data_IF_298534428711
#
_entry.id   IF_298534428711
#
_cell.length_a   1.000
_cell.length_b   1.000
_cell.length_c   1.000
_cell.angle_alpha   90.00
_cell.angle_beta   90.00
_cell.angle_gamma   90.00
#
_symmetry.space_group_name_H-M   'P 1'
#
loop_
_entity.id
_entity.type
_entity.pdbx_description
1 polymer ?
#
# COMPACT_ATOMS: atom_id res chain seq x y z
N UNK A 1 12.76 -5.77 2.38
CA UNK A 1 12.35 -4.23 1.95
C UNK A 1 11.82 -4.97 0.72
N UNK A 2 10.92 -3.80 0.43
CA UNK A 2 10.32 -4.48 -1.24
C UNK A 2 10.90 -3.98 -2.31
N UNK A 3 11.63 -4.72 -3.33
CA UNK A 3 12.12 -4.18 -4.30
C UNK A 3 11.21 -3.93 -5.49
N UNK A 4 10.43 -3.05 -5.47
CA UNK A 4 9.21 -3.18 -6.94
C UNK A 4 9.60 -1.39 -7.81
N UNK A 5 9.72 -1.69 -8.84
CA UNK A 5 9.60 -0.29 -9.75
C UNK A 5 7.99 0.11 -9.67
N UNK A 6 8.01 1.46 -9.07
CA UNK A 6 6.75 2.34 -9.20
C UNK A 6 7.14 3.16 -9.98
N UNK A 7 5.92 4.11 -10.98
CA UNK A 7 6.45 5.30 -11.20
C UNK A 7 4.79 5.75 -10.27
N UNK A 8 4.83 7.36 -9.84
CA UNK A 8 4.49 8.03 -9.94
C UNK A 8 3.94 9.16 -10.46
N UNK A 9 3.24 9.80 -10.32
CA UNK A 9 2.60 11.02 -11.42
C UNK A 9 2.79 12.27 -10.75
N UNK A 10 3.05 13.86 -10.88
CA UNK A 10 2.96 14.89 -9.70
C UNK A 10 1.73 14.88 -9.17
N UNK A 11 0.59 14.27 -9.77
CA UNK A 11 -0.07 14.51 -8.55
C UNK A 11 -0.98 13.05 -8.87
N UNK A 12 -1.35 12.75 -7.72
CA UNK A 12 -1.88 11.34 -7.26
C UNK A 12 -3.23 11.68 -6.18
N UNK A 13 -4.32 11.38 -7.41
CA UNK A 13 -5.72 11.06 -6.64
C UNK A 13 -6.62 9.47 -6.74
N UNK A 14 -7.43 10.21 -5.26
CA UNK A 14 -7.96 8.78 -4.94
C UNK A 14 -8.96 9.29 -3.65
N UNK A 15 -9.85 8.02 -3.32
CA UNK A 15 -10.86 7.76 -2.46
C UNK A 15 -10.12 7.14 -1.01
N UNK A 16 -10.17 7.74 0.08
CA UNK A 16 -9.89 6.90 1.17
C UNK A 16 -10.56 6.64 2.23
N UNK A 17 -11.20 5.25 2.59
CA UNK A 17 -11.75 4.59 3.01
C UNK A 17 -11.13 3.95 4.26
N UNK A 18 -11.82 3.42 5.21
CA UNK A 18 -11.22 2.18 6.72
C UNK A 18 -10.33 1.70 5.58
N UNK A 19 -9.17 1.15 5.73
CA UNK A 19 -8.91 -0.17 5.23
C UNK A 19 -8.37 0.22 3.71
N UNK A 20 -8.61 1.06 2.75
CA UNK A 20 -8.97 1.16 1.85
C UNK A 20 -8.31 2.35 0.78
N UNK A 21 -7.97 2.41 -0.73
CA UNK A 21 -7.72 2.72 -1.22
C UNK A 21 -8.62 2.84 -2.55
N UNK A 22 -9.63 3.58 -2.86
CA UNK A 22 -10.34 3.22 -3.94
C UNK A 22 -10.61 4.48 -5.08
N UNK A 23 -10.30 4.30 -6.57
CA UNK A 23 -10.16 4.84 -7.57
C UNK A 23 -8.71 5.90 -7.99
N UNK A 24 -7.86 5.17 -7.41
CA UNK A 24 -6.54 5.55 -7.39
C UNK A 24 -5.52 6.14 -8.83
N UNK A 25 -5.46 7.16 -8.87
CA UNK A 25 -4.93 7.52 -10.09
C UNK A 25 -3.21 8.35 -9.67
N UNK A 26 -2.58 8.09 -11.04
CA UNK A 26 -0.99 8.91 -10.62
C UNK A 26 -0.07 8.22 -10.17
N UNK A 27 -0.45 6.49 -9.75
CA UNK A 27 0.89 5.59 -9.30
C UNK A 27 0.65 4.36 -10.40
N UNK A 28 1.55 3.82 -11.14
CA UNK A 28 2.04 2.49 -11.84
C UNK A 28 2.98 2.16 -11.18
N UNK A 29 2.66 0.72 -11.15
CA UNK A 29 3.77 -0.17 -10.83
C UNK A 29 4.40 -1.33 -12.28
N UNK A 30 5.89 -1.66 -11.92
CA UNK A 30 5.89 -2.13 -13.24
C UNK A 30 5.98 -3.45 -12.97
N UNK A 31 4.84 -4.37 -14.01
CA UNK A 31 4.85 -5.78 -14.75
C UNK A 31 5.31 -6.29 -15.61
N UNK A 32 6.11 -7.01 -15.55
CA UNK A 32 7.01 -7.34 -17.11
C UNK A 32 7.82 -6.05 -17.62
N UNK A 33 6.77 -5.70 -18.96
CA UNK A 33 7.67 -4.88 -19.61
C UNK A 33 6.59 -3.65 -19.57
N UNK A 34 5.18 -4.20 -18.82
CA UNK A 34 4.34 -2.83 -18.72
C UNK A 34 4.31 -2.22 -17.36
N UNK A 35 3.47 -1.00 -17.62
CA UNK A 35 3.32 -0.33 -16.26
C UNK A 35 2.33 0.02 -15.70
N UNK A 36 1.43 -1.14 -15.74
CA UNK A 36 -0.51 -0.68 -15.48
C UNK A 36 -0.61 -0.26 -14.41
N UNK A 37 -1.29 0.79 -14.68
CA UNK A 37 -1.86 1.42 -12.95
C UNK A 37 -2.36 1.25 -12.21
N UNK A 38 -2.39 1.46 -10.48
CA UNK A 38 -2.98 0.64 -9.48
C UNK A 38 -4.13 1.69 -9.84
N UNK A 39 -4.92 0.50 -9.44
CA UNK A 39 -6.53 1.23 -8.92
C UNK A 39 -7.33 1.53 -7.36
N UNK A 40 -6.75 0.23 -7.19
CA UNK A 40 -7.57 0.18 -5.70
C UNK A 40 -6.54 -0.54 -4.68
N UNK A 41 -5.88 0.20 -3.18
CA UNK A 41 -5.14 -0.55 -2.37
C UNK A 41 -6.24 -0.82 -1.16
N UNK A 42 -5.81 -2.32 -0.80
CA UNK A 42 -6.33 -2.59 0.34
C UNK A 42 -5.60 -3.28 1.12
N UNK A 43 -6.30 -3.33 2.43
CA UNK A 43 -5.74 -4.41 4.08
C UNK A 43 -6.75 -5.07 4.23
N UNK A 44 -6.29 -6.12 4.73
CA UNK A 44 -6.55 -7.50 5.24
C UNK A 44 -7.56 -6.84 6.63
N UNK A 45 -8.74 -7.43 6.72
CA UNK A 45 -9.14 -7.52 7.97
C UNK A 45 -8.75 -8.60 9.28
N UNK A 46 -7.85 -9.16 8.91
CA UNK A 46 -7.44 -10.37 9.92
C UNK A 46 -5.94 -9.63 10.26
N UNK A 47 -5.64 -10.32 11.48
CA UNK A 47 -4.72 -9.87 12.25
C UNK A 47 -2.76 -9.90 11.82
N UNK A 48 -2.90 -10.47 10.48
CA UNK A 48 -1.71 -11.13 9.48
C UNK A 48 -1.16 -9.57 8.70
N UNK A 49 -2.06 -8.49 8.99
CA UNK A 49 -1.81 -7.22 7.97
C UNK A 49 -1.59 -7.42 6.51
N UNK A 50 -2.22 -8.19 5.40
CA UNK A 50 -1.71 -8.33 4.39
C UNK A 50 -2.31 -6.74 3.55
N UNK A 51 -1.43 -6.27 2.55
CA UNK A 51 -1.64 -4.95 1.78
C UNK A 51 -1.75 -5.73 0.08
N UNK A 52 -3.32 -5.14 -0.17
CA UNK A 52 -3.35 -5.89 -1.81
C UNK A 52 -3.21 -4.58 -2.45
N UNK A 53 -2.61 -4.29 -3.53
CA UNK A 53 -2.18 -3.36 -4.95
C UNK A 53 -2.61 -4.18 -5.87
N UNK A 54 -4.22 -3.69 -6.55
CA UNK A 54 -5.28 -4.46 -7.38
C UNK A 54 -4.59 -3.50 -8.72
N UNK A 55 -4.06 -3.88 -9.51
CA UNK A 55 -3.64 -2.58 -10.82
C UNK A 55 -5.17 -2.98 -11.55
N UNK A 56 -5.23 -2.01 -12.50
CA UNK A 56 -6.16 -2.30 -13.81
C UNK A 56 -6.62 -2.87 -14.74
N UNK A 57 -5.37 -3.73 -15.02
CA UNK A 57 -4.84 -4.92 -15.59
C UNK A 57 -5.60 -6.15 -14.92
N UNK A 58 -6.37 -6.07 -13.63
CA UNK A 58 -6.49 -7.04 -13.43
C UNK A 58 -5.69 -8.12 -12.32
N UNK A 59 -4.34 -7.35 -12.01
CA UNK A 59 -3.67 -8.43 -11.31
C UNK A 59 -3.37 -7.25 -10.05
N UNK A 60 -3.24 -8.91 -9.00
CA UNK A 60 -3.42 -7.95 -7.88
C UNK A 60 -1.63 -8.36 -7.11
N UNK A 61 -1.21 -7.71 -6.53
CA UNK A 61 0.26 -7.99 -5.93
C UNK A 61 -0.41 -7.64 -3.77
N UNK A 62 0.22 -8.85 -3.75
CA UNK A 62 -0.09 -8.84 -1.58
C UNK A 62 1.55 -9.09 -1.30
N UNK A 63 1.66 -7.96 -0.19
CA UNK A 63 2.60 -7.74 0.53
C UNK A 63 2.14 -7.78 2.21
N UNK A 64 3.38 -8.35 2.92
CA UNK A 64 2.67 -8.02 4.55
C UNK A 64 3.07 -6.11 4.79
N UNK A 65 2.13 -6.33 5.73
CA UNK A 65 2.07 -4.67 6.34
C UNK A 65 3.57 -4.55 6.65
N UNK A 66 4.47 -4.80 6.92
CA UNK A 66 5.50 -4.68 7.94
C UNK A 66 6.61 -4.46 6.94
N UNK A 67 6.35 -4.67 6.10
CA UNK A 67 7.33 -4.16 4.32
C UNK A 67 7.08 -2.97 4.28
N UNK A 68 6.08 -2.13 4.59
CA UNK A 68 5.81 -0.65 4.40
C UNK A 68 5.89 -0.06 5.83
N UNK A 69 6.10 -0.84 6.64
CA UNK A 69 6.76 0.03 8.12
C UNK A 69 8.08 0.55 8.08
N UNK A 70 8.82 0.73 7.48
CA UNK A 70 10.06 1.58 7.41
C UNK A 70 10.15 2.73 7.71
N UNK A 71 8.48 3.13 6.68
CA UNK A 71 8.57 4.65 7.48
C UNK A 71 8.05 5.22 9.00
N UNK A 72 7.95 4.22 9.88
CA UNK A 72 7.51 4.24 11.37
C UNK A 72 9.20 5.39 11.95
N UNK A 73 8.99 6.78 11.97
CA UNK A 73 8.89 7.81 12.52
C UNK A 73 8.70 6.99 14.19
N UNK A 74 10.29 6.97 15.13
CA UNK A 74 10.49 6.51 15.85
C UNK A 74 9.40 6.44 16.95
N UNK A 75 8.79 5.52 17.51
CA UNK A 75 8.03 5.49 18.44
C UNK A 75 7.26 6.28 19.33
N UNK A 76 6.11 6.60 19.06
CA UNK A 76 5.17 6.73 20.24
C UNK A 76 4.54 5.16 20.49
N UNK A 77 5.20 4.85 21.26
CA UNK A 77 4.57 3.45 22.43
C UNK A 77 4.12 4.37 23.26
N UNK A 78 2.89 4.07 23.44
CA UNK A 78 2.12 4.92 24.83
C UNK A 78 2.80 3.45 26.02
N UNK A 79 3.89 4.22 27.03
CA UNK A 79 4.04 3.03 28.14
C UNK A 79 2.52 2.76 28.73
N UNK A 80 2.03 1.92 28.77
CA UNK A 80 1.36 1.39 29.60
C UNK A 80 2.34 1.22 31.15
N UNK A 81 2.55 2.53 31.59
CA UNK A 81 3.17 1.67 32.94
C UNK A 81 1.46 1.93 34.17
N UNK A 82 1.19 -0.11 33.90
CA UNK A 82 1.04 -0.54 35.38
C UNK A 82 2.06 -1.32 36.13
N UNK A 83 2.53 -0.40 37.56
CA UNK A 83 2.75 -1.01 38.16
C UNK A 83 3.33 -0.21 39.48
#
# INVERSE_FOLDING_TARGET
MISKLVSYGAEITGYVEKKRIKKLKGVKAKELMLWPPVGDISVDDSPTGKIHFKSLAGITKTFPVEAFAAGQWSKCKPTSNND
#
